data_IF_922627448557
#
_entry.id   IF_922627448557
#
_cell.length_a   1.000
_cell.length_b   1.000
_cell.length_c   1.000
_cell.angle_alpha   90.00
_cell.angle_beta   90.00
_cell.angle_gamma   90.00
#
_symmetry.space_group_name_H-M   'P 1'
#
loop_
_entity.id
_entity.type
_entity.pdbx_description
1 polymer ?
#
# COMPACT_ATOMS: atom_id res chain seq x y z
N UNK A 1 -1.48 -8.13 8.88
CA UNK A 1 -2.24 -8.25 7.20
C UNK A 1 -3.58 -8.11 7.26
N UNK A 2 -4.20 -8.19 8.66
CA UNK A 2 -6.05 -7.50 8.66
C UNK A 2 -6.09 -6.23 8.99
N UNK A 3 -5.50 -5.33 9.22
CA UNK A 3 -5.55 -4.15 9.11
C UNK A 3 -4.99 -3.46 7.63
N UNK A 4 -4.42 -3.93 7.19
CA UNK A 4 -3.74 -3.68 5.62
C UNK A 4 -5.68 -3.64 5.04
N UNK A 5 -5.69 -4.84 5.44
CA UNK A 5 -7.27 -5.38 4.49
C UNK A 5 -8.32 -4.31 4.86
N UNK A 6 -8.00 -3.89 6.52
CA UNK A 6 -9.71 -3.18 6.91
C UNK A 6 -8.91 -1.40 5.91
N UNK A 7 -8.03 -1.34 6.41
CA UNK A 7 -7.30 0.20 5.68
C UNK A 7 -7.80 0.14 4.09
N UNK A 8 -7.63 -0.68 3.10
CA UNK A 8 -7.81 -1.20 2.13
C UNK A 8 -9.47 -0.72 1.53
N UNK A 9 -10.35 -1.31 2.10
CA UNK A 9 -11.53 -1.49 2.60
C UNK A 9 -12.22 0.08 3.14
N UNK A 10 -11.61 0.65 3.46
CA UNK A 10 -12.10 1.70 4.40
C UNK A 10 -11.94 3.15 3.01
N UNK A 11 -10.82 3.30 2.67
CA UNK A 11 -10.36 4.37 1.40
C UNK A 11 -11.40 3.95 0.08
N UNK A 12 -11.45 2.94 0.18
CA UNK A 12 -12.42 1.77 -1.36
C UNK A 12 -13.99 2.70 -0.84
N UNK A 13 -14.64 2.17 0.26
CA UNK A 13 -15.77 3.06 0.70
C UNK A 13 -15.99 4.16 0.98
N UNK A 14 -14.53 5.14 1.22
CA UNK A 14 -14.70 6.27 1.30
C UNK A 14 -14.66 7.18 -0.35
N UNK A 15 -14.17 6.45 -1.28
CA UNK A 15 -14.34 6.80 -2.79
C UNK A 15 -15.55 6.40 -3.74
N UNK A 16 -16.77 5.50 -2.60
CA UNK A 16 -17.57 5.31 -3.03
C UNK A 16 -18.36 4.06 -3.62
N UNK A 17 -17.30 3.14 -3.24
CA UNK A 17 -17.29 1.57 -3.49
C UNK A 17 -17.99 0.67 -2.56
N UNK A 18 -19.07 -0.14 -2.92
CA UNK A 18 -20.05 -0.98 -2.25
C UNK A 18 -19.28 -1.76 -1.68
N UNK A 19 -19.51 -2.13 -0.09
CA UNK A 19 -18.80 -3.14 0.85
C UNK A 19 -19.42 -4.48 0.49
N UNK A 20 -20.07 -4.91 -0.53
CA UNK A 20 -20.54 -6.19 -1.40
C UNK A 20 -19.48 -6.10 -2.54
N UNK A 21 -18.84 -5.27 -3.14
CA UNK A 21 -17.71 -5.26 -4.32
C UNK A 21 -16.77 -5.95 -3.45
N UNK A 22 -16.49 -4.94 -2.35
CA UNK A 22 -14.91 -5.06 -1.81
C UNK A 22 -14.80 -6.44 -0.81
N UNK A 23 -15.83 -7.48 -1.06
CA UNK A 23 -15.59 -8.86 -0.08
C UNK A 23 -14.85 -9.38 -0.95
N UNK A 24 -14.67 -9.93 -1.95
CA UNK A 24 -13.70 -10.54 -2.83
C UNK A 24 -12.80 -10.07 -3.33
N UNK A 25 -11.68 -10.21 -2.50
CA UNK A 25 -10.21 -9.59 -2.69
C UNK A 25 -9.29 -10.26 -3.76
N UNK A 26 -10.26 -11.28 -4.38
CA UNK A 26 -9.69 -11.45 -5.84
C UNK A 26 -10.00 -10.55 -7.22
N UNK A 27 -11.05 -9.74 -7.01
CA UNK A 27 -11.45 -8.69 -7.69
C UNK A 27 -9.89 -7.89 -8.04
N UNK A 28 -9.85 -7.62 -9.69
CA UNK A 28 -8.95 -6.51 -9.91
C UNK A 28 -9.74 -5.03 -10.00
N UNK A 29 -8.06 -4.28 -9.19
CA UNK A 29 -8.90 -2.94 -10.14
C UNK A 29 -9.92 -2.45 -11.37
N UNK A 30 -9.14 -3.27 -12.25
CA UNK A 30 -10.32 -2.95 -13.21
C UNK A 30 -11.33 -3.64 -12.87
N UNK A 31 -11.77 -4.61 -12.62
CA UNK A 31 -13.12 -5.45 -12.65
C UNK A 31 -13.80 -4.28 -11.50
N UNK A 32 -13.41 -3.78 -10.89
CA UNK A 32 -14.07 -2.57 -9.81
C UNK A 32 -14.28 -1.30 -10.56
N UNK A 33 -13.60 -0.97 -11.86
CA UNK A 33 -13.58 0.12 -12.48
C UNK A 33 -13.33 1.54 -11.56
N UNK A 34 -12.07 1.31 -11.21
CA UNK A 34 -11.24 2.00 -9.84
C UNK A 34 -10.10 2.75 -11.33
N UNK A 35 -10.19 4.34 -10.98
CA UNK A 35 -9.49 5.34 -12.02
C UNK A 35 -8.31 5.65 -11.67
N UNK A 36 -7.17 6.08 -12.14
CA UNK A 36 -5.70 6.23 -12.13
C UNK A 36 -5.96 7.27 -11.42
N UNK A 37 -6.84 8.29 -10.49
CA UNK A 37 -6.51 9.46 -9.71
C UNK A 37 -7.53 8.01 -8.41
N UNK A 38 -8.41 7.41 -8.69
CA UNK A 38 -8.32 6.54 -7.45
C UNK A 38 -6.89 5.48 -7.15
N UNK A 39 -6.82 5.05 -7.82
CA UNK A 39 -5.26 4.30 -7.43
C UNK A 39 -4.35 5.29 -6.69
N UNK A 40 -4.56 6.79 -7.42
CA UNK A 40 -3.48 7.52 -6.84
C UNK A 40 -3.64 7.85 -4.90
N UNK A 41 -4.52 7.78 -5.20
CA UNK A 41 -5.67 8.16 -3.66
C UNK A 41 -5.21 7.12 -2.51
N UNK A 42 -5.68 6.03 -3.02
CA UNK A 42 -5.39 4.66 -2.39
C UNK A 42 -3.88 4.30 -2.26
N UNK A 43 -3.12 5.08 -2.90
CA UNK A 43 -1.51 4.55 -2.93
C UNK A 43 -0.74 5.46 -2.05
N UNK A 44 -1.50 7.16 -1.54
CA UNK A 44 -1.34 8.34 -1.11
C UNK A 44 -1.84 7.47 0.59
N UNK A 45 -3.08 6.86 0.60
CA UNK A 45 -3.80 6.60 1.79
C UNK A 45 -2.58 5.69 2.59
N UNK A 46 -2.37 4.47 1.96
CA UNK A 46 -1.60 3.37 2.36
C UNK A 46 -0.61 3.71 2.76
N UNK A 47 0.09 5.10 2.10
CA UNK A 47 1.73 5.47 2.57
C UNK A 47 1.37 6.43 3.29
N UNK A 48 0.51 6.81 3.86
CA UNK A 48 0.34 7.94 5.08
C UNK A 48 -0.13 7.23 6.50
N UNK A 49 -0.60 5.77 5.83
CA UNK A 49 -1.05 4.55 7.00
C UNK A 49 -0.10 4.20 7.33
N UNK A 50 0.56 3.21 6.50
CA UNK A 50 1.91 2.17 6.77
C UNK A 50 2.94 2.76 6.30
N UNK A 51 3.26 4.48 6.03
CA UNK A 51 4.36 4.41 5.32
C UNK A 51 5.20 3.79 4.16
N UNK A 52 3.90 3.12 3.46
CA UNK A 52 5.02 2.43 1.80
C UNK A 52 4.55 2.93 0.44
N UNK A 53 5.66 2.64 -0.04
CA UNK A 53 5.68 3.41 -1.35
C UNK A 53 5.08 2.65 -2.24
N UNK A 54 3.44 2.22 -2.53
CA UNK A 54 3.06 1.03 -3.66
C UNK A 54 2.99 2.53 -4.63
N UNK A 55 3.51 1.32 -5.93
CA UNK A 55 3.30 1.90 -7.27
C UNK A 55 2.01 1.44 -8.21
N UNK A 56 0.77 1.81 -7.56
CA UNK A 56 -0.21 1.31 -8.53
C UNK A 56 -0.52 1.85 -9.90
N UNK A 57 -0.61 1.09 -10.39
CA UNK A 57 -0.81 0.86 -12.69
C UNK A 57 -1.90 0.70 -13.26
N UNK A 58 -3.01 1.06 -13.49
CA UNK A 58 -4.07 0.77 -14.54
C UNK A 58 -3.48 -0.22 -15.06
N UNK A 59 -2.35 -0.66 -15.72
CA UNK A 59 -1.84 -1.79 -16.75
C UNK A 59 -1.34 -3.00 -15.76
N UNK A 60 -1.53 -2.91 -14.39
CA UNK A 60 -1.01 -3.91 -13.96
C UNK A 60 -2.00 -5.46 -12.87
N UNK A 61 -3.09 -4.99 -13.87
CA UNK A 61 -4.89 -5.17 -13.66
C UNK A 61 -4.25 -5.98 -11.92
N UNK A 62 -3.98 -5.62 -10.71
CA UNK A 62 -3.67 -5.76 -9.29
C UNK A 62 -5.03 -6.05 -8.46
N UNK A 63 -4.99 -7.40 -8.64
CA UNK A 63 -6.18 -7.74 -7.21
C UNK A 63 -6.19 -7.06 -6.09
N UNK A 64 -7.01 -6.52 -4.72
CA UNK A 64 -7.24 -5.96 -4.07
C UNK A 64 -6.10 -6.99 -2.83
N UNK A 65 -6.13 -7.88 -2.88
CA UNK A 65 -4.55 -9.33 -2.68
C UNK A 65 -3.80 -9.03 -2.53
N UNK A 66 -3.19 -8.83 -4.27
CA UNK A 66 -1.95 -8.42 -4.56
C UNK A 66 -2.06 -6.67 -3.70
N UNK A 67 -2.49 -5.43 -3.78
CA UNK A 67 -1.99 -4.23 -2.66
C UNK A 67 -2.09 -4.80 -1.57
N UNK A 68 -2.70 -5.83 -1.18
CA UNK A 68 -2.84 -6.26 0.52
C UNK A 68 -1.18 -6.31 0.54
N UNK A 69 -0.85 -7.45 -0.22
CA UNK A 69 0.42 -8.12 -0.13
C UNK A 69 1.72 -7.10 0.04
N UNK A 70 1.18 -6.67 -1.41
CA UNK A 70 2.55 -5.48 -1.62
C UNK A 70 3.03 -4.44 -0.52
N UNK A 71 1.80 -4.01 0.33
CA UNK A 71 1.48 -3.52 1.61
C UNK A 71 2.62 -4.01 2.30
N UNK A 72 2.46 -5.53 2.46
CA UNK A 72 2.57 -6.22 3.92
C UNK A 72 4.50 -6.41 3.56
N UNK A 73 3.96 -6.73 2.48
CA UNK A 73 5.99 -7.07 1.96
C UNK A 73 7.37 -5.36 2.53
N UNK A 74 6.32 -4.59 1.66
CA UNK A 74 7.12 -3.27 2.12
C UNK A 74 7.26 -2.92 3.33
N UNK A 75 6.10 -3.07 4.15
CA UNK A 75 6.26 -3.19 5.80
C UNK A 75 7.35 -4.25 6.14
N UNK A 76 7.22 -5.48 6.11
CA UNK A 76 8.37 -6.20 6.54
C UNK A 76 9.22 -5.86 5.99
N UNK A 77 10.03 -5.42 4.70
CA UNK A 77 10.79 -5.11 3.84
C UNK A 77 11.85 -3.69 4.59
N UNK A 78 10.69 -2.91 5.22
CA UNK A 78 11.54 -1.65 6.19
C UNK A 78 11.96 -1.99 7.47
N UNK A 79 11.22 -3.20 7.56
CA UNK A 79 11.86 -3.63 9.35
C UNK A 79 12.97 -4.00 8.68
N UNK A 80 13.67 -4.63 8.03
CA UNK A 80 14.94 -4.73 7.37
C UNK A 80 16.15 -4.26 7.21
N UNK A 81 15.42 -2.80 7.33
CA UNK A 81 16.37 -1.74 6.92
C UNK A 81 17.12 -0.99 7.98
N UNK A 82 16.20 -0.70 9.39
CA UNK A 82 16.76 -0.47 10.27
C UNK A 82 18.44 -0.88 10.53
N UNK A 83 18.86 -1.87 10.17
CA UNK A 83 20.43 -2.38 10.48
C UNK A 83 21.60 -1.83 9.36
N UNK A 84 20.99 -0.55 8.79
CA UNK A 84 22.05 0.12 8.39
C UNK A 84 22.80 1.39 8.27
N UNK A 85 22.01 2.03 9.37
CA UNK A 85 22.74 3.53 9.47
C UNK A 85 22.96 3.23 10.39
N UNK A 86 23.62 2.35 11.73
CA UNK A 86 24.76 2.75 12.79
C UNK A 86 26.27 2.62 12.49
N UNK A 87 27.13 3.49 11.27
CA UNK A 87 28.20 3.90 11.50
C UNK A 87 28.52 5.07 10.40
N UNK A 88 28.43 6.28 10.70
CA UNK A 88 29.91 7.28 10.46
C UNK A 88 30.00 8.44 11.92
N UNK A 89 30.28 7.93 12.95
CA UNK A 89 30.90 8.85 13.86
C UNK A 89 33.18 8.17 13.55
N UNK A 90 32.64 9.58 12.86
CA UNK A 90 34.58 9.72 12.78
C UNK A 90 34.49 11.02 12.82
N UNK A 91 34.66 12.23 13.62
CA UNK A 91 36.14 12.61 14.74
C UNK A 91 35.98 13.67 13.76
N UNK A 92 35.99 15.00 15.13
CA UNK A 92 36.62 16.16 14.75
C UNK A 92 38.18 15.67 14.84
N UNK A 93 38.98 16.87 14.82
CA UNK A 93 39.77 17.39 14.69
C UNK A 93 40.77 18.36 13.47
N UNK A 94 41.41 19.33 13.54
CA UNK A 94 41.24 20.17 14.39
C UNK A 94 41.92 21.53 14.08
#
# INVERSE_FOLDING_TARGET
MEEVRQALSDILMELGFQKRHIKDFAITTDQLGINSINLLRISIYLNEKFGTSLKLRRRNKNSLQDICNQVVQEIASKCKEKSRYDHKSKEGKE
#
